data_IF_183887972501
#
_entry.id   IF_183887972501
#
_cell.length_a   1.000
_cell.length_b   1.000
_cell.length_c   1.000
_cell.angle_alpha   90.00
_cell.angle_beta   90.00
_cell.angle_gamma   90.00
#
_symmetry.space_group_name_H-M   'P 1'
#
loop_
_entity.id
_entity.type
_entity.pdbx_description
1 polymer ?
#
# COMPACT_ATOMS: atom_id res chain seq x y z
N UNK A 1 19.32 -4.86 32.10
CA UNK A 1 20.86 -4.43 31.72
C UNK A 1 21.01 -2.52 31.90
N UNK A 2 20.13 -1.70 31.33
CA UNK A 2 20.73 -1.03 31.63
C UNK A 2 21.32 -0.15 32.86
N UNK A 3 20.70 -0.75 33.89
CA UNK A 3 20.91 -0.37 35.74
C UNK A 3 22.45 -0.58 35.96
N UNK A 4 23.13 -1.85 34.76
CA UNK A 4 24.47 -2.38 35.37
C UNK A 4 25.41 -1.77 34.66
N UNK A 5 24.70 -1.27 33.41
CA UNK A 5 25.58 -0.42 31.93
C UNK A 5 24.94 0.57 32.12
N UNK A 6 25.71 1.86 32.72
CA UNK A 6 25.23 3.42 32.49
C UNK A 6 25.28 3.46 31.50
N UNK A 7 26.77 3.44 30.74
CA UNK A 7 27.31 3.46 29.76
C UNK A 7 26.95 3.37 28.59
N UNK A 8 25.67 2.12 28.36
CA UNK A 8 24.85 1.75 27.41
C UNK A 8 24.04 2.79 26.44
N UNK A 9 24.86 2.65 25.15
CA UNK A 9 24.17 3.87 23.95
C UNK A 9 23.25 3.01 23.29
N UNK A 10 23.86 2.37 22.71
CA UNK A 10 22.85 1.01 21.68
C UNK A 10 23.31 -0.26 21.96
N UNK A 11 22.11 -1.32 22.21
CA UNK A 11 21.97 -2.52 21.98
C UNK A 11 21.41 -3.41 20.97
N UNK A 12 22.31 -3.62 20.03
CA UNK A 12 21.85 -4.67 18.67
C UNK A 12 22.01 -5.83 18.74
N UNK A 13 21.17 -6.73 18.84
CA UNK A 13 21.00 -7.84 19.19
C UNK A 13 20.28 -8.76 17.91
N UNK A 14 20.12 -7.77 16.67
CA UNK A 14 19.25 -8.50 15.56
C UNK A 14 19.78 -9.46 15.08
N UNK A 15 18.75 -10.13 14.20
CA UNK A 15 19.46 -11.48 13.65
C UNK A 15 20.20 -12.95 13.86
N UNK A 16 19.79 -12.92 15.39
CA UNK A 16 20.00 -14.36 16.60
C UNK A 16 18.80 -14.84 16.70
N UNK A 17 19.15 -15.86 17.54
CA UNK A 17 17.96 -17.29 17.91
C UNK A 17 17.84 -16.79 19.32
N UNK A 18 17.48 -15.63 20.07
CA UNK A 18 17.96 -15.27 21.02
C UNK A 18 15.69 -15.19 21.74
N UNK A 19 15.76 -15.99 22.59
CA UNK A 19 14.11 -16.16 23.08
C UNK A 19 13.91 -15.69 24.67
N UNK A 20 12.65 -16.11 24.88
CA UNK A 20 12.26 -16.06 26.12
C UNK A 20 11.67 -13.93 26.05
N UNK A 21 10.81 -13.73 27.37
CA UNK A 21 10.12 -11.90 27.04
C UNK A 21 12.06 -10.72 27.30
N UNK A 22 11.46 -9.89 26.19
CA UNK A 22 11.95 -8.50 26.59
C UNK A 22 12.17 -7.65 27.78
N UNK A 23 13.14 -8.07 28.26
CA UNK A 23 13.25 -7.54 30.05
C UNK A 23 12.38 -6.00 30.46
N UNK A 24 12.05 -6.25 31.69
CA UNK A 24 11.60 -4.84 31.82
C UNK A 24 12.78 -4.15 32.53
N UNK A 25 12.68 -2.58 32.08
CA UNK A 25 13.73 -1.99 32.83
C UNK A 25 14.80 -1.76 31.89
N UNK A 26 14.81 -1.94 30.39
CA UNK A 26 15.45 -1.38 29.72
C UNK A 26 15.65 -0.11 29.65
N UNK A 27 15.30 0.88 30.47
CA UNK A 27 15.16 2.31 30.52
C UNK A 27 15.64 2.82 31.80
N UNK A 28 16.12 1.81 32.27
CA UNK A 28 17.14 2.61 33.71
C UNK A 28 18.34 3.30 33.71
N UNK A 29 18.61 3.28 32.59
CA UNK A 29 19.88 4.09 32.14
C UNK A 29 20.02 5.11 30.85
N UNK A 30 20.62 6.80 31.83
CA UNK A 30 20.10 7.82 31.14
C UNK A 30 20.25 7.78 29.97
N UNK A 31 21.38 7.34 29.06
CA UNK A 31 21.75 7.55 27.82
C UNK A 31 21.55 6.32 26.80
N UNK A 32 20.54 5.09 27.06
CA UNK A 32 20.39 4.27 25.96
C UNK A 32 19.20 5.04 24.67
N UNK A 33 19.66 5.06 23.47
CA UNK A 33 19.33 5.61 22.48
C UNK A 33 19.03 4.52 21.29
N UNK A 34 19.42 3.35 21.33
CA UNK A 34 19.10 2.40 20.29
C UNK A 34 18.62 1.04 20.55
N UNK A 35 17.33 0.64 20.89
CA UNK A 35 17.48 -0.67 21.16
C UNK A 35 16.74 -1.64 19.45
N UNK A 36 17.54 -2.51 19.22
CA UNK A 36 17.35 -3.58 17.79
C UNK A 36 17.58 -4.96 18.43
N UNK A 37 16.37 -5.18 18.99
CA UNK A 37 15.95 -6.55 18.68
C UNK A 37 15.22 -7.87 17.65
N UNK A 38 15.44 -7.29 16.18
CA UNK A 38 14.94 -7.58 15.05
C UNK A 38 15.20 -9.18 14.93
N UNK A 39 14.64 -10.08 14.29
CA UNK A 39 14.89 -11.23 13.36
C UNK A 39 15.24 -11.91 14.63
N UNK A 40 14.15 -12.89 15.18
CA UNK A 40 14.41 -13.16 17.11
C UNK A 40 13.57 -13.82 17.34
N UNK A 41 13.45 -14.55 17.99
CA UNK A 41 12.23 -15.65 19.05
C UNK A 41 11.71 -14.97 20.46
N UNK A 42 11.96 -13.79 20.49
CA UNK A 42 11.51 -12.59 21.44
C UNK A 42 10.03 -12.98 21.79
N UNK A 43 9.38 -13.37 22.97
CA UNK A 43 8.27 -13.49 23.46
C UNK A 43 7.53 -12.65 24.49
N UNK A 44 6.50 -13.11 24.66
CA UNK A 44 5.57 -12.01 25.88
C UNK A 44 5.30 -10.56 25.22
N UNK A 45 4.52 -9.91 25.85
CA UNK A 45 4.17 -8.58 25.63
C UNK A 45 5.19 -7.66 24.96
N UNK A 46 4.09 -6.77 24.50
CA UNK A 46 4.77 -5.11 24.05
C UNK A 46 5.67 -4.57 24.85
N UNK A 47 6.77 -3.95 25.12
CA UNK A 47 7.69 -4.05 26.32
C UNK A 47 6.95 -2.33 26.80
N UNK A 48 6.40 -2.15 27.51
CA UNK A 48 5.82 -0.62 27.96
C UNK A 48 7.03 0.10 28.55
N UNK A 49 7.36 0.19 29.03
CA UNK A 49 8.97 0.93 29.47
C UNK A 49 9.18 1.80 28.37
N UNK A 50 8.74 1.32 26.89
CA UNK A 50 10.01 2.52 25.90
C UNK A 50 8.97 3.58 26.37
N UNK A 51 7.60 3.67 26.79
CA UNK A 51 7.21 5.12 26.98
C UNK A 51 8.07 5.90 27.70
N UNK A 52 8.46 5.29 29.05
CA UNK A 52 9.29 6.65 29.70
C UNK A 52 10.41 6.30 29.36
N UNK A 53 11.04 5.91 28.41
CA UNK A 53 12.63 6.16 27.80
C UNK A 53 12.39 7.55 27.13
N UNK A 54 13.00 8.62 28.10
CA UNK A 54 13.05 9.80 27.52
C UNK A 54 14.43 10.21 26.66
N UNK A 55 15.32 8.80 26.37
CA UNK A 55 16.79 8.89 26.14
C UNK A 55 16.58 7.64 24.88
N UNK A 56 15.90 7.17 24.60
CA UNK A 56 15.33 6.28 23.37
C UNK A 56 14.92 7.09 22.32
N UNK A 57 15.52 6.68 21.26
CA UNK A 57 14.87 7.49 20.11
C UNK A 57 14.55 6.02 18.51
N UNK A 58 15.52 5.21 18.63
CA UNK A 58 15.15 4.31 17.76
C UNK A 58 14.76 3.02 18.44
N UNK A 59 13.65 2.38 18.02
CA UNK A 59 13.06 0.66 18.87
C UNK A 59 13.03 0.15 17.37
N UNK A 60 13.39 -1.25 17.55
CA UNK A 60 13.18 -2.12 16.29
C UNK A 60 13.43 -3.33 16.57
N UNK A 61 11.75 -3.99 16.78
CA UNK A 61 11.47 -5.28 17.53
C UNK A 61 10.70 -6.08 16.70
N UNK A 62 11.10 -6.17 15.27
CA UNK A 62 10.86 -6.97 13.83
C UNK A 62 10.70 -8.22 14.09
N UNK A 63 9.70 -8.71 13.55
CA UNK A 63 10.03 -10.87 13.25
C UNK A 63 10.41 -11.14 14.40
N UNK A 64 9.93 -10.76 15.14
CA UNK A 64 9.59 -11.92 16.35
C UNK A 64 8.15 -12.69 16.83
N UNK A 65 7.98 -13.47 18.17
CA UNK A 65 6.99 -13.61 18.54
C UNK A 65 6.34 -12.99 19.72
N UNK A 66 6.44 -11.44 19.94
CA UNK A 66 5.46 -10.58 20.87
C UNK A 66 4.04 -10.65 20.53
N UNK A 67 3.64 -10.83 21.41
CA UNK A 67 2.03 -11.28 21.71
C UNK A 67 1.12 -10.31 22.49
N UNK A 68 -0.05 -10.83 22.74
CA UNK A 68 -0.45 -9.41 23.49
C UNK A 68 -1.61 -8.24 22.81
N UNK A 69 -1.64 -7.55 23.84
CA UNK A 69 -2.44 -7.04 23.44
C UNK A 69 -0.99 -5.34 23.59
N UNK A 70 -1.14 -4.21 22.80
CA UNK A 70 -0.55 -3.35 23.12
C UNK A 70 -0.94 -1.93 23.94
N UNK A 71 -0.32 -2.06 25.50
CA UNK A 71 -0.94 -1.52 26.63
C UNK A 71 -1.83 -0.03 26.23
N UNK A 72 -3.07 0.23 26.47
CA UNK A 72 -3.59 1.70 26.62
C UNK A 72 -3.13 2.37 27.33
N UNK A 73 -2.19 2.26 28.74
CA UNK A 73 -1.85 2.65 29.30
C UNK A 73 -0.22 3.27 28.84
N UNK A 74 -0.02 3.50 27.61
CA UNK A 74 1.39 3.67 27.50
C UNK A 74 1.71 5.71 27.77
N UNK A 75 2.78 5.36 28.43
CA UNK A 75 2.97 6.76 28.75
C UNK A 75 3.88 7.58 27.04
N UNK A 76 3.27 8.99 27.49
CA UNK A 76 4.32 9.82 26.31
C UNK A 76 5.48 9.52 25.97
N UNK A 77 6.05 8.93 25.16
CA UNK A 77 7.30 9.40 24.51
C UNK A 77 7.82 10.26 24.07
N UNK A 78 8.96 11.50 24.29
CA UNK A 78 9.41 12.55 23.64
C UNK A 78 10.19 12.24 22.74
N UNK A 79 11.23 11.15 22.30
CA UNK A 79 12.21 10.82 21.93
C UNK A 79 12.62 10.16 20.56
N UNK A 80 11.24 9.00 20.77
CA UNK A 80 11.31 7.69 19.84
C UNK A 80 11.12 8.85 18.08
N UNK A 81 11.58 8.38 17.28
CA UNK A 81 11.04 8.74 15.87
C UNK A 81 10.99 7.96 14.74
N UNK A 82 11.62 7.09 15.98
CA UNK A 82 11.87 5.53 14.73
C UNK A 82 11.03 4.34 15.82
N UNK A 83 10.18 3.64 15.07
CA UNK A 83 9.54 2.56 15.78
C UNK A 83 8.85 1.51 14.74
N UNK A 84 9.68 0.33 15.03
CA UNK A 84 9.54 -0.72 14.14
C UNK A 84 9.08 -2.26 15.10
N UNK A 85 7.92 -2.73 14.51
CA UNK A 85 7.42 -3.74 15.21
C UNK A 85 7.04 -4.86 14.38
N UNK A 86 6.71 -4.42 13.49
CA UNK A 86 6.32 -5.40 11.89
C UNK A 86 6.85 -7.28 12.51
N UNK A 87 6.09 -7.75 12.15
CA UNK A 87 5.87 -9.33 11.86
C UNK A 87 6.43 -10.06 13.58
N UNK A 88 5.07 -9.60 14.20
CA UNK A 88 4.71 -10.05 15.61
C UNK A 88 3.44 -10.35 15.42
N UNK A 89 3.07 -10.94 17.07
CA UNK A 89 1.33 -11.88 17.02
C UNK A 89 0.77 -10.95 18.15
N UNK A 90 1.07 -9.67 17.65
CA UNK A 90 0.38 -8.77 18.77
C UNK A 90 -1.41 -8.65 18.11
N UNK A 91 -1.95 -8.12 19.28
CA UNK A 91 -3.44 -7.91 19.04
C UNK A 91 -4.31 -7.00 19.69
N UNK A 92 -5.27 -6.82 19.46
CA UNK A 92 -6.00 -5.91 20.45
C UNK A 92 -6.17 -4.51 19.55
N UNK A 93 -6.53 -3.11 19.36
CA UNK A 93 -6.28 -1.91 19.00
C UNK A 93 -4.93 -1.66 18.92
N UNK A 94 -4.96 -0.23 17.93
CA UNK A 94 -3.41 0.52 18.16
C UNK A 94 -4.07 1.95 19.12
N UNK A 95 -3.15 1.73 20.03
CA UNK A 95 -3.82 2.91 21.60
C UNK A 95 -3.36 4.38 20.73
N UNK A 96 -4.50 5.12 21.07
CA UNK A 96 -4.93 6.85 20.48
C UNK A 96 -3.42 7.16 21.25
N UNK A 97 -2.68 7.08 22.11
CA UNK A 97 -1.34 7.40 22.88
C UNK A 97 -0.23 7.41 22.13
N UNK A 98 -0.51 6.94 21.37
CA UNK A 98 0.95 7.24 20.11
C UNK A 98 0.81 8.76 19.40
N UNK A 99 -0.52 9.01 18.87
CA UNK A 99 -0.66 10.41 18.90
C UNK A 99 -0.10 11.18 19.14
N UNK A 100 0.50 10.82 20.82
CA UNK A 100 0.90 11.61 21.45
C UNK A 100 2.95 12.13 21.11
N UNK A 101 3.19 10.76 20.34
CA UNK A 101 4.83 10.92 20.76
C UNK A 101 5.19 11.74 19.37
N UNK A 102 5.39 12.62 19.27
CA UNK A 102 4.87 13.58 18.08
C UNK A 102 6.61 14.11 17.55
N UNK A 103 7.82 12.88 18.31
CA UNK A 103 8.84 12.77 17.04
C UNK A 103 8.86 11.88 16.40
N UNK A 104 7.61 11.10 16.69
CA UNK A 104 7.67 9.97 15.33
C UNK A 104 8.00 10.37 14.02
N UNK A 105 8.85 9.97 13.16
CA UNK A 105 8.85 9.92 12.08
C UNK A 105 8.80 8.63 11.10
N UNK A 106 8.98 7.45 11.25
CA UNK A 106 8.71 6.18 10.81
C UNK A 106 7.43 5.08 12.26
N UNK A 107 6.63 5.01 11.85
CA UNK A 107 5.71 4.08 12.94
C UNK A 107 5.26 2.71 12.07
N UNK A 108 5.97 1.05 12.01
CA UNK A 108 5.60 0.25 11.80
C UNK A 108 5.15 -0.84 12.77
N UNK A 109 3.37 -0.74 12.44
CA UNK A 109 3.03 -2.00 12.80
C UNK A 109 2.26 -3.24 11.84
N UNK A 110 2.88 -2.98 10.96
CA UNK A 110 2.72 -4.27 9.53
C UNK A 110 2.69 -5.49 10.33
N UNK A 111 2.22 -6.67 9.69
CA UNK A 111 2.07 -7.90 9.54
C UNK A 111 2.16 -8.58 10.97
N UNK A 112 0.68 -7.78 11.80
CA UNK A 112 0.19 -8.53 13.04
C UNK A 112 -1.36 -8.74 13.15
N UNK A 113 -1.66 -8.72 14.22
CA UNK A 113 -2.84 -9.49 14.23
C UNK A 113 -3.72 -8.24 14.85
N UNK A 114 -3.32 -7.11 14.76
CA UNK A 114 -4.23 -5.65 15.34
C UNK A 114 -5.52 -5.48 14.91
N UNK A 115 -6.68 -5.30 15.33
CA UNK A 115 -7.90 -5.14 15.02
C UNK A 115 -8.30 -3.60 15.66
N UNK A 116 -9.84 -3.00 15.35
CA UNK A 116 -10.17 -2.30 15.61
C UNK A 116 -10.14 -0.99 14.70
N UNK A 117 -10.76 0.32 14.63
CA UNK A 117 -10.11 1.23 13.97
C UNK A 117 -8.69 2.09 14.02
N UNK A 118 -8.15 2.97 12.93
CA UNK A 118 -6.80 3.57 12.96
C UNK A 118 -7.16 4.54 13.98
N UNK A 119 -6.50 5.11 14.85
CA UNK A 119 -7.06 6.10 15.74
C UNK A 119 -6.82 7.74 14.93
N UNK A 120 -7.50 8.51 14.73
CA UNK A 120 -7.78 9.47 14.56
C UNK A 120 -6.57 10.54 15.02
N UNK A 121 -6.44 10.34 16.08
CA UNK A 121 -5.15 10.84 16.96
C UNK A 121 -3.66 10.44 15.80
N UNK A 122 -3.25 9.20 15.20
CA UNK A 122 -2.50 9.73 14.70
C UNK A 122 -1.99 10.80 13.73
N UNK A 123 -3.20 11.41 13.23
CA UNK A 123 -2.87 12.74 12.61
C UNK A 123 -2.46 14.21 13.33
N UNK A 124 -1.94 13.66 14.70
CA UNK A 124 -1.06 15.11 15.14
C UNK A 124 0.17 14.57 15.20
N UNK A 125 1.00 13.69 14.60
CA UNK A 125 2.29 13.23 14.33
C UNK A 125 2.67 14.22 13.19
N UNK A 126 2.72 15.74 13.16
CA UNK A 126 3.61 16.43 12.12
C UNK A 126 5.33 15.77 11.86
N UNK A 127 5.19 15.37 11.81
CA UNK A 127 6.96 14.72 12.12
C UNK A 127 7.02 13.50 11.28
N UNK A 128 5.65 12.91 11.06
CA UNK A 128 5.30 11.69 10.34
C UNK A 128 5.35 11.42 8.84
N UNK A 129 6.40 10.65 8.47
CA UNK A 129 7.01 10.17 7.13
C UNK A 129 6.68 9.15 6.40
N UNK A 130 6.31 7.90 7.65
CA UNK A 130 6.42 6.82 7.05
C UNK A 130 5.33 6.02 8.33
N UNK A 131 3.93 5.65 7.57
CA UNK A 131 3.12 4.77 8.31
C UNK A 131 2.60 3.55 7.70
N UNK A 132 3.15 2.39 8.33
CA UNK A 132 3.09 1.15 7.93
C UNK A 132 1.62 0.11 9.13
N UNK A 133 0.60 -0.10 8.58
CA UNK A 133 0.06 -0.78 9.19
C UNK A 133 -0.91 -1.85 8.58
N UNK A 134 -0.15 -2.41 7.49
CA UNK A 134 -0.60 -3.60 6.50
C UNK A 134 -0.42 -4.50 7.28
N UNK A 135 -1.35 -5.50 6.24
CA UNK A 135 -1.27 -6.76 6.95
C UNK A 135 -2.28 -7.48 8.63
N UNK A 136 -3.00 -6.69 8.97
CA UNK A 136 -3.99 -7.09 10.11
C UNK A 136 -5.29 -7.10 9.46
N UNK A 137 -5.71 -6.56 10.69
CA UNK A 137 -7.58 -6.69 10.77
C UNK A 137 -8.09 -5.74 11.28
N UNK A 138 -7.71 -4.44 10.79
CA UNK A 138 -8.16 -3.08 11.14
C UNK A 138 -9.40 -3.00 10.42
N UNK A 139 -10.68 -2.28 10.92
CA UNK A 139 -11.93 -1.82 10.49
C UNK A 139 -12.32 -0.54 10.14
N UNK A 140 -13.19 -0.34 9.65
CA UNK A 140 -13.87 1.17 10.05
C UNK A 140 -13.19 2.05 8.64
N UNK A 141 -12.94 3.07 9.02
CA UNK A 141 -13.11 4.44 7.78
C UNK A 141 -11.41 4.38 8.07
N UNK A 142 -10.66 4.78 6.98
CA UNK A 142 -9.31 5.74 7.11
C UNK A 142 -9.46 7.08 7.78
N UNK A 143 -8.90 7.55 8.21
CA UNK A 143 -9.33 8.50 9.16
C UNK A 143 -8.63 10.14 8.10
N UNK A 144 -9.82 10.99 8.38
CA UNK A 144 -9.13 12.13 7.46
C UNK A 144 -8.05 12.82 8.27
N UNK A 145 -8.06 12.42 9.49
CA UNK A 145 -6.88 13.70 10.16
C UNK A 145 -5.60 13.17 9.87
N UNK A 146 -5.51 11.86 8.89
CA UNK A 146 -3.94 11.37 8.71
C UNK A 146 -3.92 12.70 7.31
N UNK A 147 -4.53 13.00 6.68
CA UNK A 147 -4.38 14.49 6.25
C UNK A 147 -3.66 15.43 6.68
N UNK A 148 -3.24 15.55 8.02
CA UNK A 148 -2.76 16.68 9.06
C UNK A 148 -0.84 16.04 8.91
N UNK A 149 -0.55 14.91 8.55
CA UNK A 149 0.41 14.32 8.21
C UNK A 149 1.50 15.13 7.12
N UNK A 150 1.49 16.41 6.67
CA UNK A 150 2.11 16.91 5.94
C UNK A 150 4.14 15.93 5.41
N UNK A 151 4.36 15.90 6.20
CA UNK A 151 5.27 15.28 6.02
C UNK A 151 5.49 13.76 5.48
N UNK A 152 4.01 13.15 5.26
CA UNK A 152 4.09 12.14 5.17
C UNK A 152 4.47 11.50 3.77
N UNK A 153 5.31 10.44 3.46
CA UNK A 153 5.88 9.98 2.26
C UNK A 153 5.70 8.68 1.60
N UNK A 154 5.05 7.84 2.83
CA UNK A 154 4.45 6.42 2.74
C UNK A 154 3.59 6.44 3.55
N UNK A 155 2.56 5.75 2.98
CA UNK A 155 0.80 5.37 3.53
C UNK A 155 0.52 4.14 3.00
N UNK A 156 1.27 3.17 4.27
CA UNK A 156 1.09 1.53 3.82
C UNK A 156 -0.41 1.20 4.61
N UNK A 157 -1.35 0.86 4.23
CA UNK A 157 -2.70 0.16 4.73
C UNK A 157 -2.90 -1.24 4.30
N UNK A 158 -2.65 -1.57 3.22
CA UNK A 158 -3.00 -3.06 2.66
C UNK A 158 -3.58 -4.12 3.32
N UNK A 159 -4.17 -4.71 2.70
CA UNK A 159 -4.65 -6.28 3.23
C UNK A 159 -4.98 -6.01 4.90
N UNK A 160 -6.18 -4.97 5.07
CA UNK A 160 -6.88 -4.91 6.02
C UNK A 160 -8.34 -5.79 5.54
N UNK A 161 -9.22 -5.07 6.70
CA UNK A 161 -10.67 -4.42 6.47
C UNK A 161 -11.11 -3.19 6.83
N UNK A 162 -10.70 -2.23 6.46
CA UNK A 162 -10.71 -0.97 5.92
C UNK A 162 -12.24 -0.82 5.38
N UNK A 163 -13.16 0.32 5.61
CA UNK A 163 -14.27 0.28 4.20
C UNK A 163 -14.36 1.87 4.67
N UNK A 164 -15.06 2.04 3.95
CA UNK A 164 -15.65 3.65 3.61
C UNK A 164 -15.05 4.18 2.45
N UNK A 165 -15.03 5.75 2.20
CA UNK A 165 -14.64 6.10 1.00
C UNK A 165 -12.99 6.67 1.50
N UNK A 166 -12.43 6.67 0.45
CA UNK A 166 -11.18 7.49 0.47
C UNK A 166 -10.96 8.98 0.94
N UNK A 167 -10.31 9.25 2.26
CA UNK A 167 -10.50 10.68 2.28
C UNK A 167 -9.57 11.60 1.64
N UNK A 168 -10.68 12.86 0.71
CA UNK A 168 -9.88 13.73 -0.29
C UNK A 168 -8.46 14.65 0.40
N UNK A 169 -8.31 14.46 1.91
CA UNK A 169 -7.34 14.89 2.67
C UNK A 169 -6.27 14.12 2.73
N UNK A 170 -5.87 12.74 2.39
CA UNK A 170 -4.84 11.86 2.21
C UNK A 170 -4.29 11.56 0.65
N UNK A 171 -4.82 12.00 -0.34
CA UNK A 171 -5.06 12.15 -1.50
C UNK A 171 -4.55 13.41 -1.81
N UNK A 172 -4.42 15.05 -0.90
CA UNK A 172 -4.10 15.40 -1.19
C UNK A 172 -2.63 15.69 -0.67
N UNK A 173 -2.14 14.99 0.12
CA UNK A 173 -0.61 14.94 0.44
C UNK A 173 0.31 15.50 0.18
N UNK A 174 0.80 16.61 -0.09
CA UNK A 174 2.23 17.19 -1.00
C UNK A 174 3.17 16.49 -1.14
N UNK A 175 3.70 15.69 -0.52
CA UNK A 175 4.86 14.86 0.08
C UNK A 175 4.76 13.01 0.00
N UNK A 176 3.23 13.00 -0.30
CA UNK A 176 3.25 11.62 -0.52
C UNK A 176 4.06 10.93 -1.61
N UNK A 177 4.05 9.69 -1.57
CA UNK A 177 5.04 9.14 -3.08
C UNK A 177 4.32 7.90 -3.18
N UNK A 178 4.12 7.22 -2.00
CA UNK A 178 3.53 5.94 -1.96
C UNK A 178 2.23 6.23 -1.36
N UNK A 179 0.95 5.46 -1.73
CA UNK A 179 -0.44 5.21 -1.14
C UNK A 179 -0.35 3.73 -1.53
N UNK A 180 -0.54 3.07 -0.77
CA UNK A 180 -1.11 1.51 -0.58
C UNK A 180 -2.28 1.03 0.49
N UNK A 181 -3.10 0.45 -0.62
CA UNK A 181 -4.54 0.13 0.43
C UNK A 181 -5.32 -0.42 -0.58
N UNK A 182 -4.80 -1.39 -1.08
CA UNK A 182 -5.09 -2.78 -1.82
C UNK A 182 -5.87 -3.60 -0.77
N UNK A 183 -6.24 -4.47 -0.95
CA UNK A 183 -7.26 -5.68 -0.55
C UNK A 183 -7.39 -5.21 0.95
N UNK A 184 -8.68 -4.12 0.37
CA UNK A 184 -9.36 -3.69 1.50
C UNK A 184 -10.90 -3.73 1.46
N UNK A 185 -12.05 -3.29 1.86
CA UNK A 185 -13.33 -2.96 1.50
C UNK A 185 -13.52 -2.03 1.49
N UNK A 186 -12.79 -0.82 1.09
CA UNK A 186 -13.22 0.26 0.51
C UNK A 186 -13.60 0.97 -0.59
N UNK A 187 -14.63 1.80 -0.35
CA UNK A 187 -16.13 2.38 -1.61
C UNK A 187 -16.25 3.67 -1.84
N UNK A 188 -16.97 3.49 -2.89
CA UNK A 188 -17.70 4.87 -3.85
C UNK A 188 -16.44 5.09 -4.31
N UNK A 189 -15.90 6.52 -4.77
CA UNK A 189 -15.14 6.91 -5.96
C UNK A 189 -13.69 7.90 -5.13
N UNK A 190 -12.85 7.55 -5.98
CA UNK A 190 -11.23 7.82 -5.97
C UNK A 190 -11.78 9.59 -5.80
N UNK A 191 -11.39 10.39 -4.79
CA UNK A 191 -11.68 11.85 -4.99
C UNK A 191 -11.05 12.39 -5.92
N UNK A 192 -11.45 13.53 -6.81
CA UNK A 192 -11.10 14.62 -7.70
C UNK A 192 -10.61 15.09 -7.21
N UNK A 193 -9.50 15.41 -6.70
CA UNK A 193 -8.53 16.08 -6.19
C UNK A 193 -7.09 16.12 -5.92
N UNK A 194 -6.38 15.37 -7.00
CA UNK A 194 -4.89 15.25 -7.57
C UNK A 194 -4.47 16.52 -7.92
N UNK A 195 -2.93 17.11 -7.28
CA UNK A 195 -2.19 18.38 -7.63
C UNK A 195 -1.32 18.03 -8.60
N UNK A 196 -0.77 19.22 -9.54
CA UNK A 196 0.38 18.43 -9.82
C UNK A 196 1.46 19.09 -9.05
N UNK A 197 1.68 19.65 -7.55
CA UNK A 197 2.33 20.28 -6.47
C UNK A 197 2.93 18.38 -5.96
N UNK A 198 1.71 17.72 -6.12
CA UNK A 198 2.03 15.88 -5.64
C UNK A 198 3.37 15.26 -6.21
N UNK A 199 3.66 14.92 -4.72
CA UNK A 199 5.20 13.90 -5.34
C UNK A 199 4.62 12.30 -5.84
N UNK A 200 3.10 12.01 -6.15
CA UNK A 200 2.49 10.84 -6.13
C UNK A 200 3.46 10.10 -7.18
N UNK A 201 4.41 8.81 -6.87
CA UNK A 201 5.11 8.09 -7.88
C UNK A 201 3.95 6.78 -7.88
N UNK A 202 3.19 5.97 -7.19
CA UNK A 202 2.47 4.35 -6.81
C UNK A 202 1.45 5.00 -5.82
N UNK A 203 0.42 4.50 -6.98
CA UNK A 203 -1.17 4.33 -6.32
C UNK A 203 -1.98 3.07 -6.33
N UNK A 204 -2.03 2.14 -5.22
CA UNK A 204 -2.15 0.53 -5.36
C UNK A 204 -3.93 0.83 -4.56
N UNK A 205 -4.74 0.83 -5.37
CA UNK A 205 -5.76 0.72 -4.88
C UNK A 205 -6.94 -0.64 -5.27
N UNK A 206 -5.82 -1.87 -6.00
CA UNK A 206 -6.37 -3.07 -5.98
C UNK A 206 -7.63 -3.75 -5.04
N UNK A 207 -8.29 -4.95 -5.50
CA UNK A 207 -9.33 -5.94 -4.67
C UNK A 207 -9.72 -5.01 -3.86
N UNK A 208 -10.33 -4.03 -3.81
CA UNK A 208 -11.78 -3.45 -3.22
C UNK A 208 -12.85 -2.88 -3.97
N UNK A 209 -13.73 -2.33 -3.28
CA UNK A 209 -15.30 -2.28 -4.03
C UNK A 209 -15.17 -0.55 -4.41
N UNK A 210 -14.13 -0.13 -5.11
CA UNK A 210 -14.46 1.44 -5.50
C UNK A 210 -15.24 1.32 -7.05
N UNK A 211 -15.63 2.31 -7.10
CA UNK A 211 -16.59 2.45 -8.00
C UNK A 211 -16.30 3.64 -9.43
N UNK A 212 -16.69 4.13 -10.26
CA UNK A 212 -17.04 5.27 -11.89
C UNK A 212 -17.18 6.71 -10.40
N UNK A 213 -16.32 7.49 -11.00
CA UNK A 213 -15.32 7.77 -12.08
C UNK A 213 -13.97 7.33 -11.53
N UNK A 214 -13.07 6.95 -12.60
CA UNK A 214 -12.01 7.42 -12.05
C UNK A 214 -11.53 8.80 -12.44
N UNK A 215 -10.94 9.73 -11.54
CA UNK A 215 -10.72 11.17 -11.60
C UNK A 215 -9.58 11.85 -13.10
N UNK A 216 -10.17 12.83 -13.32
CA UNK A 216 -9.10 13.08 -14.92
C UNK A 216 -8.09 14.24 -13.64
N UNK A 217 -8.47 14.17 -12.65
CA UNK A 217 -6.80 14.99 -11.66
C UNK A 217 -5.91 14.38 -11.58
N UNK A 218 -6.02 13.11 -11.76
CA UNK A 218 -4.86 11.81 -11.55
C UNK A 218 -3.68 12.28 -13.04
N UNK A 219 -4.40 12.73 -13.73
CA UNK A 219 -3.11 12.91 -15.20
C UNK A 219 -2.79 14.74 -14.80
N UNK A 220 -2.88 15.22 -13.98
CA UNK A 220 -2.20 16.04 -12.90
C UNK A 220 -0.97 15.64 -12.56
N UNK A 221 -0.43 14.69 -12.19
CA UNK A 221 0.46 13.93 -11.58
C UNK A 221 2.23 13.82 -12.31
N UNK A 222 2.41 14.58 -12.26
CA UNK A 222 4.06 14.83 -13.35
C UNK A 222 5.23 13.83 -12.99
N UNK A 223 5.07 13.23 -11.83
CA UNK A 223 5.78 12.46 -11.03
C UNK A 223 5.38 10.88 -10.82
N UNK A 224 4.11 11.19 -11.20
CA UNK A 224 3.45 9.74 -11.20
C UNK A 224 3.94 8.51 -12.34
N UNK A 225 4.93 7.99 -11.98
CA UNK A 225 5.99 6.96 -12.72
C UNK A 225 6.00 5.38 -12.49
N UNK A 226 5.33 4.90 -11.16
CA UNK A 226 5.53 3.34 -10.78
C UNK A 226 4.17 2.75 -11.67
N UNK A 227 3.21 2.95 -10.06
CA UNK A 227 2.41 2.07 -10.56
C UNK A 227 0.87 2.40 -9.92
N UNK A 228 0.20 2.46 -11.11
CA UNK A 228 -1.68 2.53 -11.06
C UNK A 228 -2.36 1.01 -10.75
N UNK A 229 -2.60 0.41 -9.83
CA UNK A 229 -2.99 -0.47 -10.00
C UNK A 229 -4.67 -0.32 -9.42
N UNK A 230 -5.96 -0.49 -10.21
CA UNK A 230 -7.06 -0.56 -10.16
C UNK A 230 -8.05 -2.13 -10.26
N UNK A 231 -6.99 -2.91 -10.11
CA UNK A 231 -7.77 -4.07 -10.80
C UNK A 231 -8.49 -4.60 -9.46
N UNK A 232 -9.64 -5.67 -9.54
CA UNK A 232 -10.54 -6.09 -8.88
C UNK A 232 -11.37 -5.28 -8.12
N UNK A 233 -11.93 -4.23 -8.25
CA UNK A 233 -12.54 -2.88 -8.14
C UNK A 233 -14.19 -3.24 -8.86
N UNK A 234 -15.13 -2.12 -8.81
CA UNK A 234 -16.09 -1.89 -9.43
C UNK A 234 -16.66 -1.18 -10.22
N UNK A 235 -15.07 -0.90 -10.84
CA UNK A 235 -15.15 0.43 -11.73
C UNK A 235 -16.29 -0.48 -13.60
N UNK A 236 -16.77 1.19 -14.02
CA UNK A 236 -17.43 0.57 -15.30
C UNK A 236 -17.66 1.61 -16.16
N UNK A 237 -18.21 1.69 -17.43
CA UNK A 237 -18.23 2.72 -18.30
C UNK A 237 -17.11 2.68 -18.98
N UNK A 238 -16.69 3.75 -19.63
CA UNK A 238 -15.14 3.41 -20.05
C UNK A 238 -13.92 4.16 -19.46
N UNK A 239 -12.85 3.89 -20.21
CA UNK A 239 -11.92 4.34 -19.60
C UNK A 239 -11.81 5.70 -19.97
N UNK A 240 -11.09 6.39 -19.04
CA UNK A 240 -11.03 7.68 -19.23
C UNK A 240 -10.04 8.48 -19.96
N UNK A 241 -10.16 9.27 -21.27
CA UNK A 241 -9.15 9.34 -22.25
C UNK A 241 -7.75 10.21 -21.50
N UNK A 242 -8.53 10.74 -19.92
CA UNK A 242 -6.90 11.40 -19.68
C UNK A 242 -6.14 11.16 -18.82
N UNK A 243 -6.32 9.78 -18.22
CA UNK A 243 -5.42 8.43 -18.48
C UNK A 243 -4.29 8.14 -19.56
N UNK A 244 -4.56 8.69 -20.70
CA UNK A 244 -3.10 9.02 -21.61
C UNK A 244 -2.59 9.97 -21.34
N UNK A 245 -2.56 10.87 -20.72
CA UNK A 245 -1.57 11.71 -20.30
C UNK A 245 -0.43 11.47 -19.19
N UNK A 246 -0.97 10.15 -18.82
CA UNK A 246 0.44 9.64 -17.82
C UNK A 246 1.32 9.42 -18.75
N UNK A 247 2.59 10.02 -19.31
CA UNK A 247 3.53 9.80 -20.07
C UNK A 247 4.53 9.18 -19.36
N UNK A 248 4.59 8.91 -17.90
CA UNK A 248 5.58 8.50 -17.10
C UNK A 248 5.41 7.04 -16.62
N UNK A 249 3.87 6.77 -16.64
CA UNK A 249 3.57 5.62 -15.56
C UNK A 249 4.07 4.47 -16.45
N UNK A 250 4.55 3.48 -15.44
CA UNK A 250 5.08 2.38 -16.05
C UNK A 250 4.63 0.93 -16.21
N UNK A 251 3.84 0.88 -14.69
CA UNK A 251 2.43 0.38 -14.32
C UNK A 251 1.01 0.38 -14.68
N UNK A 252 0.53 -0.33 -15.32
CA UNK A 252 -1.01 -0.07 -15.46
C UNK A 252 -1.79 -1.19 -15.38
N UNK A 253 -2.58 -1.30 -14.19
CA UNK A 253 -3.44 -2.73 -13.91
C UNK A 253 -5.27 -2.12 -13.62
N UNK A 254 -5.97 -2.65 -14.99
CA UNK A 254 -7.38 -1.83 -14.48
C UNK A 254 -8.10 -3.57 -14.64
N UNK A 255 -7.21 -4.55 -14.75
CA UNK A 255 -8.19 -5.46 -14.47
C UNK A 255 -9.24 -6.12 -13.98
N UNK A 256 -9.82 -7.36 -13.82
CA UNK A 256 -11.00 -8.12 -13.39
C UNK A 256 -11.97 -6.56 -12.22
N UNK A 257 -12.58 -5.66 -13.77
CA UNK A 257 -13.37 -4.77 -13.50
C UNK A 257 -14.56 -4.89 -14.27
N UNK A 258 -15.76 -4.11 -14.40
CA UNK A 258 -16.83 -3.89 -15.34
C UNK A 258 -16.39 -3.06 -16.82
N UNK A 259 -15.22 -2.57 -16.85
CA UNK A 259 -14.65 -1.20 -17.97
C UNK A 259 -15.56 -2.14 -19.36
N UNK A 260 -16.20 -0.59 -20.48
CA UNK A 260 -16.58 -1.44 -21.35
C UNK A 260 -16.52 -0.24 -22.22
N UNK A 261 -16.41 -0.47 -23.81
CA UNK A 261 -16.56 0.58 -24.91
C UNK A 261 -14.86 0.49 -25.58
N UNK A 262 -14.39 1.48 -25.97
CA UNK A 262 -12.98 1.00 -26.86
C UNK A 262 -11.79 1.64 -25.70
N UNK A 263 -10.41 1.51 -26.12
CA UNK A 263 -10.08 1.91 -25.04
C UNK A 263 -9.32 3.35 -25.72
N UNK A 264 -9.64 4.35 -24.98
CA UNK A 264 -9.02 5.73 -26.08
C UNK A 264 -7.66 5.90 -26.37
N UNK A 265 -7.62 6.41 -28.11
CA UNK A 265 -7.10 6.57 -28.65
C UNK A 265 -5.23 7.19 -27.81
N UNK A 266 -5.79 8.29 -26.89
CA UNK A 266 -4.96 8.78 -25.92
C UNK A 266 -3.80 8.07 -25.38
N UNK A 267 -4.08 6.85 -24.77
CA UNK A 267 -3.39 5.65 -24.12
C UNK A 267 -1.93 5.42 -24.87
N UNK A 268 -1.93 5.73 -26.44
CA UNK A 268 -1.13 6.01 -27.35
C UNK A 268 0.25 7.11 -26.62
N UNK A 269 -0.04 7.83 -26.06
CA UNK A 269 0.89 8.99 -25.33
C UNK A 269 1.86 8.32 -23.84
N UNK A 270 1.51 6.85 -23.35
CA UNK A 270 1.62 6.38 -22.04
C UNK A 270 2.75 5.84 -22.92
N UNK A 271 3.79 6.73 -23.24
CA UNK A 271 4.68 5.83 -23.76
C UNK A 271 6.21 5.31 -22.59
N UNK A 272 5.84 5.44 -21.79
CA UNK A 272 6.66 4.77 -20.46
C UNK A 272 5.99 3.41 -19.86
N UNK A 273 5.32 3.08 -20.21
CA UNK A 273 4.08 1.56 -20.23
C UNK A 273 5.19 0.70 -20.66
N UNK A 274 5.91 -0.01 -19.54
CA UNK A 274 6.03 -1.87 -19.74
C UNK A 274 5.89 -2.59 -19.46
N UNK A 275 4.60 -2.51 -18.62
CA UNK A 275 3.00 -3.67 -18.16
C UNK A 275 2.17 -2.70 -18.15
N UNK A 276 1.18 -3.33 -18.80
CA UNK A 276 -0.69 -3.16 -19.08
C UNK A 276 -1.04 -4.32 -18.93
N UNK A 277 -2.01 -4.31 -17.80
CA UNK A 277 -3.12 -5.46 -17.55
C UNK A 277 -4.66 -4.99 -17.92
N UNK A 278 -5.49 -5.10 -18.43
CA UNK A 278 -6.84 -5.14 -18.69
C UNK A 278 -7.58 -6.45 -18.80
N UNK A 279 -7.16 -6.87 -18.31
CA UNK A 279 -8.34 -8.80 -18.59
C UNK A 279 -9.08 -8.19 -17.86
N UNK A 280 -10.34 -9.36 -17.95
CA UNK A 280 -11.44 -9.62 -17.72
C UNK A 280 -12.11 -8.57 -16.98
N UNK A 281 -12.56 -7.76 -18.81
CA UNK A 281 -13.26 -6.62 -18.60
C UNK A 281 -14.47 -6.71 -19.75
N UNK A 282 -15.03 -5.95 -20.16
CA UNK A 282 -16.49 -5.90 -21.78
C UNK A 282 -15.71 -4.52 -22.19
N UNK A 283 -13.79 -5.06 -22.24
CA UNK A 283 -13.40 -3.77 -23.60
C UNK A 283 -13.78 -4.45 -25.00
N UNK A 284 -13.59 -3.28 -25.99
CA UNK A 284 -13.97 -3.89 -27.43
C UNK A 284 -12.71 -2.89 -28.39
N UNK A 285 -12.49 -3.27 -29.34
CA UNK A 285 -12.49 -2.65 -30.56
C UNK A 285 -10.47 -3.05 -30.38
N UNK A 286 -9.85 -1.87 -31.51
CA UNK A 286 -8.50 -2.49 -31.52
C UNK A 286 -7.83 -2.40 -30.31
N UNK A 287 -6.62 -3.47 -30.27
CA UNK A 287 -5.55 -2.94 -28.94
C UNK A 287 -4.52 -1.32 -29.55
N UNK A 288 -4.16 -0.36 -28.79
CA UNK A 288 -3.68 0.71 -28.66
C UNK A 288 -2.10 -0.21 -29.79
N UNK A 289 -1.55 0.75 -30.37
CA UNK A 289 -0.30 0.13 -31.11
C UNK A 289 1.22 0.28 -30.29
N UNK A 290 1.14 1.20 -29.32
CA UNK A 290 2.32 1.00 -28.07
C UNK A 290 2.08 0.48 -27.39
N UNK A 291 0.64 -0.76 -27.09
CA UNK A 291 0.83 -1.54 -26.20
C UNK A 291 0.91 -3.25 -27.02
N UNK A 292 1.45 -3.38 -28.21
CA UNK A 292 2.29 -4.64 -29.32
C UNK A 292 3.38 -5.46 -28.59
N UNK A 293 4.12 -4.50 -27.68
CA UNK A 293 5.60 -4.86 -27.66
C UNK A 293 5.38 -5.64 -26.31
N UNK A 294 3.78 -5.39 -25.28
CA UNK A 294 3.42 -5.97 -24.35
C UNK A 294 2.67 -7.01 -24.31
N UNK A 295 1.78 -7.29 -25.58
CA UNK A 295 0.97 -7.96 -25.94
C UNK A 295 2.18 -9.36 -26.07
N UNK A 296 3.50 -9.40 -26.71
CA UNK A 296 3.98 -10.27 -27.02
C UNK A 296 4.61 -10.43 -25.73
N UNK A 297 4.80 -9.93 -25.12
CA UNK A 297 6.05 -10.22 -23.56
C UNK A 297 4.61 -10.99 -22.01
N UNK A 298 3.49 -10.52 -22.33
CA UNK A 298 2.38 -10.55 -21.72
C UNK A 298 0.93 -10.45 -21.79
N UNK A 299 0.52 -11.98 -22.99
CA UNK A 299 -0.64 -12.27 -23.90
C UNK A 299 -1.60 -12.55 -22.45
N UNK A 300 -1.33 -12.69 -21.39
CA UNK A 300 -2.39 -13.03 -20.31
C UNK A 300 -3.25 -11.72 -19.97
N UNK A 301 -2.38 -10.66 -19.90
CA UNK A 301 -2.70 -9.52 -19.78
C UNK A 301 -4.34 -8.69 -20.56
N UNK A 302 -4.49 -9.74 -21.62
CA UNK A 302 -5.70 -8.74 -22.32
C UNK A 302 -6.84 -10.00 -22.69
N UNK A 303 -7.03 -11.15 -21.76
CA UNK A 303 -7.50 -12.11 -21.67
C UNK A 303 -9.12 -11.50 -21.20
N UNK A 304 -10.08 -12.22 -21.76
CA UNK A 304 -11.63 -11.98 -20.84
C UNK A 304 -12.24 -10.77 -21.56
N UNK A 305 -12.00 -10.12 -22.43
CA UNK A 305 -12.04 -9.20 -23.55
C UNK A 305 -12.52 -9.89 -24.86
N UNK A 306 -13.34 -10.53 -25.06
CA UNK A 306 -13.79 -11.11 -26.32
C UNK A 306 -13.92 -10.31 -27.64
N UNK A 307 -14.45 -9.19 -27.49
CA UNK A 307 -14.44 -8.26 -28.46
C UNK A 307 -13.11 -7.28 -28.86
N UNK A 308 -12.28 -7.61 -28.14
CA UNK A 308 -11.09 -7.08 -28.53
C UNK A 308 -9.90 -7.66 -29.61
N UNK A 309 -9.35 -7.32 -30.27
CA UNK A 309 -8.66 -7.68 -31.42
C UNK A 309 -7.41 -6.56 -31.79
N UNK A 310 -5.97 -7.69 -32.18
CA UNK A 310 -5.21 -7.17 -32.74
C UNK A 310 -4.55 -5.93 -34.19
N UNK A 311 -5.81 -6.57 -35.15
CA UNK A 311 -6.40 -5.66 -36.20
C UNK A 311 -7.60 -5.70 -36.56
N UNK A 312 -7.80 -4.48 -36.66
CA UNK A 312 -9.26 -4.31 -37.05
C UNK A 312 -9.33 -4.27 -38.49
N UNK A 313 -10.57 -4.17 -39.24
CA UNK A 313 -10.44 -3.67 -40.32
C UNK A 313 -10.38 -2.33 -40.65
N UNK A 314 -10.95 -1.96 -42.24
CA UNK A 314 -10.15 -0.31 -42.46
C UNK A 314 -11.49 0.41 -41.98
N UNK A 315 -12.00 0.54 -41.17
CA UNK A 315 -13.31 1.16 -40.39
C UNK A 315 -12.92 0.78 -38.74
N UNK A 316 -12.21 -0.19 -38.43
CA UNK A 316 -11.81 0.10 -37.19
C UNK A 316 -12.34 -1.45 -36.41
N UNK A 317 -13.64 -2.11 -37.04
CA UNK A 317 -14.10 -3.32 -36.70
C UNK A 317 -13.51 -4.66 -36.41
N UNK A 318 -13.50 -5.16 -35.04
CA UNK A 318 -12.30 -6.26 -34.66
C UNK A 318 -13.86 -7.73 -35.46
N UNK A 319 -13.62 -8.58 -36.07
CA UNK A 319 -14.31 -9.54 -37.03
C UNK A 319 -14.31 -10.87 -35.39
N UNK A 320 -15.59 -11.35 -35.33
CA UNK A 320 -15.53 -12.44 -34.48
C UNK A 320 -14.89 -13.44 -34.83
N UNK A 321 -13.91 -13.83 -34.45
CA UNK A 321 -13.21 -15.64 -34.49
C UNK A 321 -14.21 -16.82 -33.71
N UNK A 322 -14.88 -17.63 -34.38
CA UNK A 322 -15.43 -18.23 -33.13
C UNK A 322 -15.26 -18.87 -31.90
N UNK A 323 -16.30 -19.38 -31.20
CA UNK A 323 -16.21 -19.95 -30.19
C UNK A 323 -15.26 -21.30 -29.64
N UNK A 324 -14.26 -21.55 -29.26
CA UNK A 324 -13.57 -22.56 -28.31
C UNK A 324 -14.15 -22.27 -27.52
N UNK A 325 -14.50 -23.48 -26.58
CA UNK A 325 -15.21 -24.22 -25.64
C UNK A 325 -14.10 -24.68 -24.37
N UNK A 326 -13.97 -24.00 -23.80
CA UNK A 326 -12.62 -24.64 -22.14
C UNK A 326 -12.67 -23.68 -21.38
N UNK A 327 -13.46 -22.73 -21.12
CA UNK A 327 -13.42 -21.40 -20.13
C UNK A 327 -13.16 -21.50 -18.92
N UNK A 328 -13.56 -22.80 -17.98
CA UNK A 328 -13.90 -22.92 -16.52
C UNK A 328 -12.14 -23.01 -15.90
N UNK A 329 -11.27 -23.86 -16.20
CA UNK A 329 -10.37 -24.22 -15.17
C UNK A 329 -8.92 -23.54 -15.96
N UNK A 330 -9.21 -23.40 -16.83
CA UNK A 330 -7.82 -22.33 -17.64
C UNK A 330 -7.95 -21.08 -17.19
N UNK A 331 -9.06 -20.63 -17.23
CA UNK A 331 -9.21 -18.94 -16.60
C UNK A 331 -8.72 -18.74 -15.30
N UNK A 332 -9.22 -19.73 -14.15
CA UNK A 332 -8.43 -19.64 -12.51
C UNK A 332 -6.73 -19.81 -12.58
N UNK A 333 -6.75 -20.82 -13.63
CA UNK A 333 -4.89 -20.71 -13.53
C UNK A 333 -4.32 -19.41 -14.30
N UNK A 334 -5.41 -19.01 -15.03
CA UNK A 334 -4.13 -17.56 -16.22
C UNK A 334 -4.56 -16.43 -14.96
N UNK A 335 -5.79 -16.21 -14.32
CA UNK A 335 -6.26 -14.98 -13.34
C UNK A 335 -5.13 -15.17 -12.17
N UNK A 336 -5.02 -16.30 -11.69
CA UNK A 336 -4.09 -16.25 -10.55
C UNK A 336 -2.67 -16.52 -11.12
N UNK A 337 -2.11 -16.87 -12.40
CA UNK A 337 -0.72 -16.10 -12.74
C UNK A 337 -0.71 -14.96 -13.00
N UNK A 338 -1.71 -13.70 -13.61
CA UNK A 338 -1.42 -12.72 -14.04
C UNK A 338 -1.34 -11.52 -12.86
N UNK A 339 -2.41 -12.21 -11.44
CA UNK A 339 -2.15 -11.00 -10.45
C UNK A 339 -0.95 -11.29 -9.68
N UNK A 340 -0.89 -13.06 -9.70
CA UNK A 340 1.07 -13.07 -9.28
C UNK A 340 1.99 -12.42 -9.97
N UNK A 341 1.99 -11.74 -11.23
CA UNK A 341 2.52 -11.39 -12.00
C UNK A 341 2.92 -9.74 -11.44
N UNK A 342 1.55 -9.22 -11.23
CA UNK A 342 1.76 -7.87 -10.84
C UNK A 342 2.10 -7.79 -9.19
N UNK A 343 1.84 -9.00 -8.53
CA UNK A 343 2.20 -8.46 -7.08
C UNK A 343 3.71 -9.03 -7.20
N UNK A 344 4.63 -9.79 -7.90
CA UNK A 344 6.28 -10.03 -8.20
C UNK A 344 6.70 -8.98 -8.77
N UNK A 345 5.84 -8.19 -10.23
CA UNK A 345 6.83 -6.83 -10.27
C UNK A 345 6.63 -5.67 -9.34
N UNK A 346 5.50 -5.55 -8.63
CA UNK A 346 5.61 -4.83 -7.60
C UNK A 346 6.53 -5.35 -6.67
N UNK A 347 6.56 -6.33 -6.29
CA UNK A 347 7.61 -6.75 -4.97
C UNK A 347 9.36 -6.49 -5.69
N UNK A 348 9.19 -6.98 -6.68
CA UNK A 348 10.51 -6.36 -7.24
C UNK A 348 11.11 -4.90 -7.40
N UNK A 349 9.82 -3.74 -7.37
CA UNK A 349 10.30 -2.58 -7.39
C UNK A 349 10.42 -2.47 -5.75
N UNK A 350 9.97 -3.18 -4.29
CA UNK A 350 9.67 -2.63 -3.55
C UNK A 350 11.47 -3.46 -2.94
N UNK A 351 12.21 -4.72 -3.82
CA UNK A 351 13.34 -5.18 -3.13
C UNK A 351 14.72 -4.23 -3.94
N UNK A 352 14.46 -3.39 -5.15
CA UNK A 352 15.61 -2.68 -5.25
C UNK A 352 15.42 -1.23 -4.55
N UNK A 353 15.15 -0.78 -3.35
CA UNK A 353 14.93 -0.13 -3.15
C UNK A 353 15.40 -0.14 -1.81
#
# INVERSE_FOLDING_TARGET
LSKNFPALVRLDLSGNRLNGSIPSGICAGYNFSVLALANNRFSGSFPSDIGKCSSLRRVVLSNNNLRGHIPAYLEENPGIFFLEVQGNLLEGKIPPVFGRWTNLSMLDFSSNRLSGSIPPELGKLGNLQILRLSSNRLTGSIPSELGHCEKMIKLDLKSNYLSGNIPPEIISLPNLQNLLLQENKLNGHIPDSFSSLQSLTELQLGANMLEDPIPCSLSNLHHFSSVLNLSNNRYSGEIPACLGKLDKLQILDLSSNSFSGEIPADVNNMISLYFVNISFNHLRGKLPSVWMRIVASYPGSFVGNPELCLLGDETGNCRETEKGNSRGRVLAGIVIAVVVSVALLCAMIYTLV
#
